data_IF_897190183585
#
_entry.id   IF_897190183585
#
_cell.length_a   1.000
_cell.length_b   1.000
_cell.length_c   1.000
_cell.angle_alpha   90.00
_cell.angle_beta   90.00
_cell.angle_gamma   90.00
#
_symmetry.space_group_name_H-M   'P 1'
#
loop_
_entity.id
_entity.type
_entity.pdbx_description
1 polymer ?
#
# COMPACT_ATOMS: atom_id res chain seq x y z
N UNK A 1 -45.84 -10.22 -69.87
CA UNK A 1 -44.10 -10.06 -69.63
C UNK A 1 -43.89 -9.35 -68.32
N UNK A 2 -44.23 -9.68 -67.13
CA UNK A 2 -44.07 -8.75 -66.00
C UNK A 2 -42.49 -8.91 -64.95
N UNK A 3 -41.77 -7.72 -65.15
CA UNK A 3 -40.69 -8.09 -64.54
C UNK A 3 -40.48 -7.75 -62.99
N UNK A 4 -40.87 -8.18 -62.08
CA UNK A 4 -40.60 -7.57 -60.76
C UNK A 4 -39.61 -7.23 -59.98
N UNK A 5 -39.99 -6.06 -59.59
CA UNK A 5 -38.19 -5.67 -59.07
C UNK A 5 -37.36 -6.39 -58.08
N UNK A 6 -36.77 -6.04 -58.18
CA UNK A 6 -35.66 -6.46 -57.47
C UNK A 6 -35.50 -6.38 -55.92
N UNK A 7 -35.48 -7.32 -54.79
CA UNK A 7 -35.39 -6.50 -53.40
C UNK A 7 -34.44 -5.68 -53.27
N UNK A 8 -33.69 -4.49 -53.32
CA UNK A 8 -32.89 -3.90 -52.89
C UNK A 8 -32.62 -3.55 -51.18
N UNK A 9 -33.55 -4.09 -50.35
CA UNK A 9 -33.68 -3.34 -49.04
C UNK A 9 -33.37 -4.47 -48.10
N UNK A 10 -32.77 -5.03 -48.34
CA UNK A 10 -32.16 -6.39 -47.43
C UNK A 10 -30.40 -6.10 -47.20
N UNK A 11 -29.98 -5.50 -47.79
CA UNK A 11 -28.65 -5.53 -47.85
C UNK A 11 -27.71 -4.28 -47.25
N UNK A 12 -28.93 -3.05 -47.15
CA UNK A 12 -28.47 -2.22 -46.42
C UNK A 12 -28.49 -2.20 -44.63
N UNK A 13 -29.88 -3.43 -44.36
CA UNK A 13 -29.45 -3.57 -42.79
C UNK A 13 -29.12 -4.32 -42.44
N UNK A 14 -28.40 -4.88 -43.59
CA UNK A 14 -26.91 -6.01 -42.81
C UNK A 14 -25.74 -5.58 -42.65
N UNK A 15 -25.70 -4.29 -43.36
CA UNK A 15 -24.50 -3.20 -43.35
C UNK A 15 -24.47 -2.14 -42.09
N UNK A 16 -25.93 -2.32 -42.08
CA UNK A 16 -25.53 -1.10 -40.73
C UNK A 16 -25.57 -2.31 -39.30
N UNK A 17 -26.28 -3.15 -39.13
CA UNK A 17 -25.79 -4.12 -37.86
C UNK A 17 -24.47 -4.70 -38.02
N UNK A 18 -23.77 -5.15 -39.05
CA UNK A 18 -22.35 -5.19 -38.50
C UNK A 18 -21.66 -3.85 -38.38
N UNK A 19 -21.75 -2.92 -38.31
CA UNK A 19 -21.39 -1.59 -37.99
C UNK A 19 -21.28 -1.31 -36.61
N UNK A 20 -23.32 -1.48 -36.19
CA UNK A 20 -23.42 -1.06 -34.76
C UNK A 20 -22.42 -2.46 -33.93
N UNK A 21 -22.70 -4.18 -34.91
CA UNK A 21 -22.06 -4.97 -33.89
C UNK A 21 -20.61 -4.48 -33.78
N UNK A 22 -19.89 -4.11 -34.53
CA UNK A 22 -18.39 -3.65 -34.55
C UNK A 22 -18.35 -2.49 -33.84
N UNK A 23 -19.09 -1.70 -33.18
CA UNK A 23 -19.04 -0.57 -32.73
C UNK A 23 -19.33 -0.78 -30.73
N UNK A 24 -20.20 -1.74 -31.01
CA UNK A 24 -20.41 -2.53 -29.23
C UNK A 24 -18.96 -3.29 -29.34
N UNK A 25 -18.55 -4.64 -30.53
CA UNK A 25 -17.70 -5.09 -30.31
C UNK A 25 -16.25 -4.28 -29.74
N UNK A 26 -16.20 -3.02 -29.90
CA UNK A 26 -15.43 -1.89 -30.12
C UNK A 26 -15.00 -1.94 -29.01
N UNK A 27 -15.97 -0.78 -28.07
CA UNK A 27 -16.40 -0.49 -26.59
C UNK A 27 -16.12 -1.43 -25.79
N UNK A 28 -16.63 -2.61 -25.91
CA UNK A 28 -16.63 -4.01 -24.93
C UNK A 28 -15.10 -4.89 -24.41
N UNK A 29 -14.31 -4.32 -25.78
CA UNK A 29 -12.82 -4.86 -26.11
C UNK A 29 -12.08 -3.85 -25.37
N UNK A 30 -12.17 -2.29 -25.70
CA UNK A 30 -11.64 -1.17 -24.61
C UNK A 30 -12.04 -1.39 -23.33
N UNK A 31 -13.26 -1.69 -22.45
CA UNK A 31 -13.94 -1.87 -21.57
C UNK A 31 -12.88 -3.41 -20.72
N UNK A 32 -12.78 -4.21 -21.49
CA UNK A 32 -11.62 -5.46 -20.85
C UNK A 32 -10.25 -5.01 -20.62
N UNK A 33 -9.74 -4.28 -21.34
CA UNK A 33 -8.46 -3.67 -21.55
C UNK A 33 -7.98 -3.13 -19.83
N UNK A 34 -9.02 -2.20 -20.15
CA UNK A 34 -9.09 -1.24 -18.81
C UNK A 34 -9.52 -1.56 -17.65
N UNK A 35 -10.76 -2.56 -17.54
CA UNK A 35 -10.42 -3.43 -16.76
C UNK A 35 -8.80 -4.44 -16.17
N UNK A 36 -8.63 -4.81 -16.96
CA UNK A 36 -7.14 -5.54 -17.19
C UNK A 36 -6.19 -4.49 -16.51
N UNK A 37 -6.21 -3.81 -17.07
CA UNK A 37 -4.55 -2.29 -15.85
C UNK A 37 -5.25 -2.12 -14.96
N UNK A 38 -6.02 -2.07 -14.88
CA UNK A 38 -7.16 -1.73 -13.32
C UNK A 38 -6.86 -2.74 -12.48
N UNK A 39 -7.22 -3.92 -12.63
CA UNK A 39 -6.82 -5.24 -12.08
C UNK A 39 -5.46 -5.24 -12.07
N UNK A 40 -4.74 -4.93 -12.82
CA UNK A 40 -3.07 -5.17 -12.28
C UNK A 40 -2.49 -4.16 -11.47
N UNK A 41 -2.99 -3.18 -11.49
CA UNK A 41 -2.78 -2.13 -10.99
C UNK A 41 -2.88 -2.18 -8.93
N UNK A 42 -4.16 -2.69 -9.13
CA UNK A 42 -5.05 -3.03 -7.42
C UNK A 42 -3.84 -3.94 -7.18
N UNK A 43 -3.39 -5.15 -8.01
CA UNK A 43 -2.92 -6.22 -7.47
C UNK A 43 -1.51 -5.67 -7.09
N UNK A 44 -0.88 -4.98 -7.86
CA UNK A 44 0.63 -3.98 -7.39
C UNK A 44 0.34 -3.78 -6.24
N UNK A 45 -0.15 -3.02 -6.17
CA UNK A 45 -0.34 -2.05 -4.47
C UNK A 45 -0.83 -3.17 -3.98
N UNK A 46 -1.92 -4.01 -3.80
CA UNK A 46 -1.97 -5.57 -2.98
C UNK A 46 -0.69 -5.73 -2.23
N UNK A 47 -0.12 -6.41 -3.70
CA UNK A 47 1.27 -7.18 -3.05
C UNK A 47 2.47 -6.24 -2.24
N UNK A 48 2.51 -4.68 -2.91
CA UNK A 48 3.26 -4.14 -1.99
C UNK A 48 2.89 -3.85 -0.61
N UNK A 49 1.77 -3.58 -0.53
CA UNK A 49 0.96 -3.35 0.61
C UNK A 49 1.45 -4.85 1.84
N UNK A 50 0.93 -5.68 1.33
CA UNK A 50 1.67 -7.10 1.32
C UNK A 50 2.50 -7.64 2.34
N UNK A 51 3.97 -6.97 1.48
CA UNK A 51 5.16 -6.54 1.91
C UNK A 51 5.43 -5.96 2.99
N UNK A 52 4.60 -4.89 2.93
CA UNK A 52 4.96 -3.96 4.69
C UNK A 52 4.56 -4.31 5.31
N UNK A 53 3.28 -4.62 5.46
CA UNK A 53 2.72 -5.53 6.79
C UNK A 53 3.48 -6.88 7.08
N UNK A 54 3.77 -7.54 5.98
CA UNK A 54 4.39 -9.06 6.80
C UNK A 54 6.13 -8.51 7.14
N UNK A 55 6.57 -7.10 6.81
CA UNK A 55 7.89 -6.79 7.91
C UNK A 55 7.59 -6.11 9.00
N UNK A 56 6.50 -5.26 8.98
CA UNK A 56 5.96 -5.10 10.17
C UNK A 56 5.90 -5.62 11.53
N UNK A 57 5.06 -7.30 10.67
CA UNK A 57 5.13 -8.13 10.93
C UNK A 57 6.30 -8.93 11.92
N UNK A 58 7.03 -8.93 11.32
CA UNK A 58 8.99 -9.37 11.38
C UNK A 58 9.28 -8.38 12.68
N UNK A 59 9.39 -7.06 12.40
CA UNK A 59 9.33 -6.10 12.96
C UNK A 59 8.72 -6.41 14.95
N UNK A 60 7.60 -6.06 14.71
CA UNK A 60 7.09 -6.52 16.18
C UNK A 60 7.22 -7.76 16.99
N UNK A 61 7.30 -8.99 16.05
CA UNK A 61 7.85 -10.10 16.69
C UNK A 61 9.53 -9.35 17.35
N UNK A 62 10.77 -8.91 16.52
CA UNK A 62 11.57 -8.72 17.19
C UNK A 62 11.85 -7.44 18.72
N UNK A 63 10.62 -6.67 18.40
CA UNK A 63 10.40 -6.02 19.33
C UNK A 63 9.87 -6.58 20.90
N UNK A 64 8.74 -7.59 20.37
CA UNK A 64 8.33 -8.45 21.54
C UNK A 64 9.65 -9.50 21.99
N UNK A 65 10.84 -9.50 21.66
CA UNK A 65 11.59 -9.99 22.84
C UNK A 65 12.36 -9.38 23.69
N UNK A 66 12.28 -7.94 23.32
CA UNK A 66 13.11 -7.13 24.37
C UNK A 66 12.26 -6.83 25.68
N UNK A 67 13.22 -6.65 26.32
CA UNK A 67 12.97 -6.40 27.88
C UNK A 67 12.24 -5.29 27.82
N UNK A 68 10.70 -5.00 28.14
CA UNK A 68 10.03 -4.00 28.85
C UNK A 68 10.78 -2.32 29.31
N UNK A 69 12.26 -3.12 30.60
CA UNK A 69 12.83 -1.58 30.96
C UNK A 69 13.84 -1.13 29.71
N UNK A 70 14.27 -2.21 28.77
CA UNK A 70 15.08 -1.53 27.92
C UNK A 70 14.79 -0.83 27.10
N UNK A 71 13.45 -1.06 26.56
CA UNK A 71 12.28 -0.10 25.55
C UNK A 71 12.77 1.24 25.82
N UNK A 72 12.30 1.45 27.48
CA UNK A 72 12.03 2.75 28.09
C UNK A 72 13.56 3.30 28.04
N UNK A 73 14.53 2.41 28.74
CA UNK A 73 15.71 3.68 28.51
C UNK A 73 16.35 3.74 27.59
N UNK A 74 16.36 2.64 26.29
CA UNK A 74 17.40 3.06 25.03
C UNK A 74 16.32 3.24 24.11
N UNK A 75 15.21 3.62 23.73
CA UNK A 75 14.31 3.61 22.68
C UNK A 75 14.35 4.79 22.21
N UNK A 76 15.36 4.92 20.67
CA UNK A 76 15.33 6.06 19.93
C UNK A 76 14.10 6.15 18.85
N UNK A 77 13.82 4.99 18.58
CA UNK A 77 13.21 4.67 16.95
C UNK A 77 14.43 3.98 16.24
N UNK A 78 13.49 3.21 15.48
CA UNK A 78 14.76 2.42 14.44
C UNK A 78 14.14 2.43 13.56
N UNK A 79 14.97 2.35 12.19
CA UNK A 79 14.74 2.35 10.40
C UNK A 79 14.98 0.79 10.42
N UNK A 80 14.50 0.31 9.52
CA UNK A 80 13.99 -0.89 8.81
C UNK A 80 13.89 -0.66 6.93
N UNK A 81 14.40 -1.72 5.95
CA UNK A 81 14.03 -1.71 4.75
C UNK A 81 13.10 -2.65 4.53
N UNK A 82 12.20 -2.63 3.77
CA UNK A 82 11.47 -3.43 3.05
C UNK A 82 11.92 -3.97 1.79
N UNK A 83 11.79 -5.31 1.51
CA UNK A 83 12.44 -5.76 0.32
C UNK A 83 11.71 -5.76 -0.19
N UNK A 84 11.96 -5.15 -1.66
CA UNK A 84 11.08 -5.02 -2.75
C UNK A 84 10.22 -3.81 -3.05
N UNK A 85 10.23 -2.98 -1.89
CA UNK A 85 9.30 -1.53 -1.87
C UNK A 85 10.84 -0.42 -1.94
N UNK A 86 10.17 0.95 -2.86
CA UNK A 86 11.52 1.75 -2.94
C UNK A 86 11.30 3.05 -1.86
N UNK A 87 12.12 3.24 -0.78
CA UNK A 87 11.84 4.45 -0.47
C UNK A 87 11.57 5.61 -1.01
N UNK A 88 10.67 6.66 0.07
CA UNK A 88 10.46 7.76 -0.84
C UNK A 88 11.87 8.53 -1.02
N UNK A 89 12.45 9.29 -1.70
CA UNK A 89 12.95 10.25 -2.11
C UNK A 89 14.04 11.11 -1.49
N UNK A 90 13.34 11.03 -0.37
CA UNK A 90 13.98 12.00 0.69
C UNK A 90 14.18 11.19 2.15
N UNK A 91 14.48 9.95 1.81
CA UNK A 91 14.33 8.99 2.71
C UNK A 91 15.38 7.58 2.35
N UNK A 92 15.97 7.41 3.36
CA UNK A 92 16.93 6.02 2.97
C UNK A 92 16.32 4.63 3.40
N UNK A 93 15.33 4.52 4.05
CA UNK A 93 14.10 3.60 4.48
C UNK A 93 13.17 3.67 4.49
N UNK A 94 12.54 2.51 3.98
CA UNK A 94 10.59 2.28 4.08
C UNK A 94 10.21 2.23 5.16
N UNK A 95 10.81 1.95 6.32
CA UNK A 95 9.58 1.53 7.23
C UNK A 95 10.92 2.14 8.48
N UNK A 96 10.13 2.74 9.68
CA UNK A 96 10.23 3.36 10.95
C UNK A 96 9.53 2.68 12.14
N UNK A 97 10.04 2.45 13.28
CA UNK A 97 10.18 2.40 14.61
C UNK A 97 9.76 3.88 15.90
N UNK A 98 8.71 4.29 15.89
CA UNK A 98 8.62 5.43 16.91
C UNK A 98 7.87 5.62 17.67
N UNK A 99 8.33 6.19 18.71
CA UNK A 99 6.95 6.58 19.80
C UNK A 99 5.41 6.76 19.13
N UNK A 100 4.15 6.33 19.56
CA UNK A 100 3.41 6.94 18.69
C UNK A 100 2.92 8.53 18.94
N UNK A 101 3.39 8.97 20.32
CA UNK A 101 3.48 10.24 20.49
C UNK A 101 4.17 11.74 20.21
N UNK A 102 5.29 10.88 19.03
CA UNK A 102 6.37 11.73 18.58
C UNK A 102 5.44 12.68 17.31
N UNK A 103 5.62 13.79 17.12
CA UNK A 103 5.15 14.25 16.53
C UNK A 103 5.88 14.09 14.71
N UNK A 104 7.28 13.55 14.73
CA UNK A 104 8.05 13.37 13.80
C UNK A 104 8.64 12.06 13.74
N UNK A 105 8.13 11.16 13.32
CA UNK A 105 8.22 9.31 12.77
C UNK A 105 9.58 9.06 13.05
N UNK A 106 10.33 9.82 12.05
CA UNK A 106 11.67 9.54 11.85
C UNK A 106 13.05 10.35 12.43
N UNK A 107 12.51 11.20 13.68
CA UNK A 107 13.19 12.04 14.51
C UNK A 107 14.02 10.91 15.30
N UNK A 108 15.61 10.49 14.78
CA UNK A 108 15.73 9.71 16.04
C UNK A 108 17.05 10.23 17.01
N UNK A 109 16.83 11.72 16.57
CA UNK A 109 17.84 12.41 17.69
C UNK A 109 17.88 12.09 19.21
N UNK A 110 19.32 12.28 19.80
CA UNK A 110 20.01 11.88 20.83
C UNK A 110 19.35 12.84 22.02
N UNK A 111 19.23 14.13 21.56
CA UNK A 111 19.16 15.23 22.23
C UNK A 111 18.52 16.37 21.49
N UNK A 112 17.05 16.42 22.05
CA UNK A 112 16.39 16.11 23.03
C UNK A 112 15.56 14.92 21.81
N UNK A 113 15.43 13.64 22.59
CA UNK A 113 14.72 12.14 22.01
C UNK A 113 13.23 12.55 21.96
N UNK A 114 12.58 12.53 20.95
CA UNK A 114 11.27 12.82 20.75
C UNK A 114 10.64 10.97 21.00
N UNK A 115 11.14 10.25 20.69
CA UNK A 115 10.68 8.99 21.16
C UNK A 115 11.56 8.70 22.47
N UNK A 116 12.03 8.91 23.22
CA UNK A 116 11.74 8.11 24.28
C UNK A 116 10.40 8.45 25.39
N UNK A 117 10.72 7.24 26.54
CA UNK A 117 9.49 6.99 26.84
C UNK A 117 9.53 7.09 28.55
N UNK A 118 8.57 7.61 29.43
CA UNK A 118 8.77 8.22 30.57
C UNK A 118 8.93 6.99 31.61
N UNK A 119 9.86 7.01 32.69
CA UNK A 119 10.23 5.68 33.53
C UNK A 119 8.70 4.98 34.62
N UNK A 120 8.16 6.03 34.18
CA UNK A 120 6.73 5.54 34.98
C UNK A 120 6.11 5.10 33.98
N UNK A 121 6.08 4.98 32.68
CA UNK A 121 5.01 4.34 31.65
C UNK A 121 4.54 2.86 31.69
N UNK A 122 3.87 2.59 32.04
CA UNK A 122 3.19 0.98 32.12
C UNK A 122 2.72 -0.03 30.71
N UNK A 123 3.00 1.24 29.73
CA UNK A 123 2.26 0.68 28.58
C UNK A 123 3.23 1.53 27.61
N UNK A 124 4.21 1.02 26.01
CA UNK A 124 4.87 1.62 25.33
C UNK A 124 4.05 1.31 24.09
N UNK A 125 3.42 2.57 23.79
CA UNK A 125 3.06 2.69 22.31
C UNK A 125 3.94 3.10 21.04
N UNK A 126 3.96 2.13 20.34
CA UNK A 126 5.27 1.90 19.37
C UNK A 126 4.06 1.99 17.78
N UNK A 127 4.80 2.49 16.96
CA UNK A 127 4.32 2.98 15.90
C UNK A 127 4.73 2.52 14.77
N UNK A 128 4.67 1.57 14.37
CA UNK A 128 5.25 0.91 12.89
C UNK A 128 4.80 1.37 11.40
N UNK A 129 5.41 2.16 11.05
CA UNK A 129 4.83 2.83 9.88
C UNK A 129 5.68 2.79 8.54
N UNK A 130 5.17 1.80 7.62
CA UNK A 130 6.04 2.00 6.57
C UNK A 130 5.54 3.05 5.18
N UNK A 131 6.28 3.78 4.25
CA UNK A 131 6.27 4.74 3.47
C UNK A 131 7.49 4.09 2.17
N UNK A 132 6.52 4.33 1.08
CA UNK A 132 7.30 3.72 -0.40
C UNK A 132 6.60 4.72 -0.89
N UNK A 133 7.74 5.05 -2.62
CA UNK A 133 7.18 5.47 -3.66
C UNK A 133 6.73 4.37 -4.26
N UNK A 134 5.54 4.76 -5.13
CA UNK A 134 5.08 3.67 -5.88
C UNK A 134 4.83 4.83 -7.40
N UNK A 135 4.49 3.80 -8.43
CA UNK A 135 4.69 4.43 -10.18
C UNK A 135 3.87 5.71 -9.90
N UNK A 136 2.26 5.26 -8.89
CA UNK A 136 1.58 6.39 -8.83
C UNK A 136 1.35 7.24 -7.87
N UNK A 137 2.11 7.17 -7.14
CA UNK A 137 2.31 7.96 -5.69
C UNK A 137 3.06 7.56 -4.32
N UNK A 138 3.62 8.39 -3.28
CA UNK A 138 3.66 7.70 -2.39
C UNK A 138 2.60 6.83 -1.48
N UNK A 139 2.81 5.75 -1.15
CA UNK A 139 2.13 4.80 -0.22
C UNK A 139 2.93 5.09 1.19
N UNK A 140 1.55 4.44 1.69
CA UNK A 140 1.67 4.41 3.26
C UNK A 140 0.88 3.04 4.14
N UNK A 141 1.66 2.44 5.33
CA UNK A 141 0.91 1.78 6.15
C UNK A 141 1.66 2.24 7.69
N UNK A 142 0.36 1.97 8.28
CA UNK A 142 1.13 1.83 9.74
C UNK A 142 0.10 1.29 10.64
N UNK A 143 0.73 0.68 11.83
CA UNK A 143 0.53 -0.57 12.86
C UNK A 143 1.01 0.09 14.11
N UNK A 144 -0.07 0.13 15.11
CA UNK A 144 0.43 0.34 16.68
C UNK A 144 0.67 -0.69 17.45
N UNK A 145 1.55 -0.61 17.73
CA UNK A 145 1.37 -1.86 18.85
C UNK A 145 2.17 -1.43 20.20
N UNK A 146 1.31 -2.00 21.21
CA UNK A 146 1.25 -1.72 22.26
C UNK A 146 2.08 -2.57 23.27
N UNK A 147 3.61 -2.31 23.57
CA UNK A 147 3.91 -2.93 24.70
C UNK A 147 3.73 -3.25 25.81
N UNK A 148 3.33 -4.08 26.77
CA UNK A 148 2.81 -3.94 28.22
C UNK A 148 3.70 -4.92 28.98
N UNK A 149 3.93 -3.90 30.04
CA UNK A 149 4.91 -4.58 31.22
C UNK A 149 3.87 -6.37 31.48
N UNK A 150 4.64 -7.28 31.27
CA UNK A 150 3.95 -8.36 31.74
C UNK A 150 4.54 -8.51 33.05
N UNK A 151 4.01 -8.32 34.39
CA UNK A 151 5.05 -8.79 35.88
C UNK A 151 5.48 -9.80 35.65
N UNK A 152 6.55 -10.17 36.13
CA UNK A 152 7.38 -11.84 36.28
C UNK A 152 6.91 -11.74 38.11
#
# INVERSE_FOLDING_TARGET
>A
MSTHPISRSRAGVTLIETMVALMILAIGLSAVFGAMLAAKKTNDKATSRALAFQEIQAQIETHQFIPFRSIILNFKGTAFDVKGLKPPSNRSSVGTVSRLSNPNPYDATLSPNPNAFNSSETKLPLRFRCEWDEGEGPMSVEVVYVVTYRGI
#
